data_IF_956641918554
#
_entry.id   IF_956641918554
#
_cell.length_a   1.000
_cell.length_b   1.000
_cell.length_c   1.000
_cell.angle_alpha   90.00
_cell.angle_beta   90.00
_cell.angle_gamma   90.00
#
_symmetry.space_group_name_H-M   'P 1'
#
loop_
_entity.id
_entity.type
_entity.pdbx_description
1 polymer ?
#
# COMPACT_ATOMS: atom_id res chain seq x y z
N UNK A 1 -41.16 29.27 40.07
CA UNK A 1 -39.91 28.64 40.39
C UNK A 1 -39.13 28.95 39.72
N UNK A 2 -38.30 29.91 40.39
CA UNK A 2 -37.27 30.78 40.09
C UNK A 2 -35.87 29.44 40.53
N UNK A 3 -35.18 29.43 39.61
CA UNK A 3 -33.93 28.96 39.99
C UNK A 3 -32.71 29.16 38.54
N UNK A 4 -32.33 30.35 38.72
CA UNK A 4 -31.17 30.94 37.51
C UNK A 4 -29.99 30.38 38.39
N UNK A 5 -29.15 29.11 37.33
CA UNK A 5 -27.80 29.12 37.75
C UNK A 5 -26.63 29.42 36.25
N UNK A 6 -26.66 30.83 36.34
CA UNK A 6 -25.41 31.37 35.99
C UNK A 6 -24.11 30.73 34.69
N UNK A 7 -23.73 30.56 34.22
CA UNK A 7 -22.36 30.61 33.47
C UNK A 7 -21.98 29.74 32.48
N UNK A 8 -21.85 30.06 30.68
CA UNK A 8 -20.90 31.75 30.33
C UNK A 8 -20.58 31.13 29.55
N UNK A 9 -19.92 32.16 28.34
CA UNK A 9 -19.58 32.47 27.58
C UNK A 9 -18.09 31.67 27.73
N UNK A 10 -17.95 32.12 25.66
CA UNK A 10 -18.48 32.64 24.81
C UNK A 10 -17.29 31.84 23.59
N UNK A 11 -17.30 32.89 22.26
CA UNK A 11 -16.60 33.15 21.33
C UNK A 11 -16.14 31.72 20.34
N UNK A 12 -16.64 31.92 18.80
CA UNK A 12 -16.01 32.56 17.83
C UNK A 12 -15.22 30.77 17.34
N UNK A 13 -15.47 30.64 15.81
CA UNK A 13 -14.81 31.11 14.72
C UNK A 13 -15.33 30.66 13.10
N UNK A 14 -15.49 31.69 12.54
CA UNK A 14 -16.06 31.37 11.10
C UNK A 14 -14.51 30.22 10.51
N UNK A 15 -14.90 29.32 9.81
CA UNK A 15 -13.64 29.01 8.69
C UNK A 15 -14.65 27.77 7.75
N UNK A 16 -14.43 28.75 6.38
CA UNK A 16 -14.35 29.05 5.15
C UNK A 16 -14.38 27.27 4.76
N UNK A 17 -15.42 27.28 3.33
CA UNK A 17 -15.42 26.22 2.23
C UNK A 17 -14.09 26.65 1.61
N UNK A 18 -13.13 25.42 1.37
CA UNK A 18 -12.39 25.21 -0.04
C UNK A 18 -12.35 24.13 -0.88
N UNK A 19 -12.14 23.82 -1.81
CA UNK A 19 -11.81 22.94 -2.88
C UNK A 19 -10.06 22.74 -2.53
N UNK A 20 -9.38 21.49 -2.79
CA UNK A 20 -8.35 21.49 -3.75
C UNK A 20 -8.14 20.26 -3.69
N UNK A 21 -8.14 19.66 -5.03
CA UNK A 21 -7.31 18.70 -5.60
C UNK A 21 -6.02 18.75 -5.19
N UNK A 22 -4.88 17.48 -4.96
CA UNK A 22 -3.44 17.25 -4.36
C UNK A 22 -3.19 17.86 -2.59
N UNK A 23 -3.67 16.38 -1.95
CA UNK A 23 -2.82 16.88 -0.47
C UNK A 23 -2.05 15.78 -0.75
N UNK A 24 -0.37 15.66 -1.01
CA UNK A 24 0.51 14.72 -0.63
C UNK A 24 0.63 15.32 0.87
N UNK A 25 0.12 14.18 1.71
CA UNK A 25 0.61 14.07 3.22
C UNK A 25 -0.36 13.36 4.24
N UNK A 26 -0.52 12.18 4.20
CA UNK A 26 -0.54 11.07 5.53
C UNK A 26 -1.35 10.23 4.79
N UNK A 27 -0.25 8.97 5.36
CA UNK A 27 -0.09 8.15 6.24
C UNK A 27 1.00 7.32 6.24
N UNK A 28 2.20 7.86 7.26
CA UNK A 28 3.14 6.91 7.15
C UNK A 28 2.92 6.11 8.47
N UNK A 29 2.18 4.73 7.99
CA UNK A 29 1.51 3.80 8.83
C UNK A 29 2.55 2.54 7.97
N UNK A 30 2.53 1.44 9.02
CA UNK A 30 3.68 0.28 7.81
C UNK A 30 2.69 -0.69 6.44
N UNK A 31 1.59 -0.19 6.78
CA UNK A 31 0.58 -0.43 5.61
C UNK A 31 0.94 0.35 4.34
N UNK A 32 1.24 1.57 3.78
CA UNK A 32 1.44 2.42 2.43
C UNK A 32 2.93 2.11 1.89
N UNK A 33 3.94 1.71 3.05
CA UNK A 33 5.50 1.91 2.41
C UNK A 33 5.34 0.69 1.64
N UNK A 34 4.22 -0.62 1.54
CA UNK A 34 4.52 -1.75 0.94
C UNK A 34 3.96 -1.49 -0.23
N UNK A 35 3.27 -0.91 -0.04
CA UNK A 35 2.24 -0.46 -1.67
C UNK A 35 3.08 0.08 -2.88
N UNK A 36 4.24 0.94 -2.50
CA UNK A 36 4.89 1.49 -2.80
C UNK A 36 6.14 1.31 -3.53
N UNK A 37 6.52 -0.28 -2.78
CA UNK A 37 7.74 -0.67 -3.14
C UNK A 37 7.58 -0.97 -4.45
N UNK A 38 6.41 -1.88 -4.94
CA UNK A 38 6.08 -2.14 -6.46
C UNK A 38 6.36 -1.00 -7.16
N UNK A 39 5.46 -0.16 -6.93
CA UNK A 39 5.50 1.19 -8.20
C UNK A 39 6.55 2.15 -8.10
N UNK A 40 7.48 2.05 -6.96
CA UNK A 40 8.88 2.35 -7.17
C UNK A 40 10.04 1.53 -8.05
N UNK A 41 9.83 0.45 -8.03
CA UNK A 41 10.77 -0.42 -8.32
C UNK A 41 11.04 -0.75 -10.18
N UNK A 42 10.11 0.66 -10.70
CA UNK A 42 9.93 -0.01 -12.17
C UNK A 42 9.04 -0.73 -12.31
N UNK A 43 8.35 -1.30 -12.36
CA UNK A 43 7.86 -2.61 -12.68
C UNK A 43 7.12 -2.69 -13.83
N UNK A 44 7.84 -3.64 -14.35
CA UNK A 44 7.29 -3.51 -15.92
C UNK A 44 5.93 -3.99 -16.06
N UNK A 45 4.33 -3.48 -15.98
CA UNK A 45 3.56 -4.72 -16.39
C UNK A 45 2.55 -4.16 -17.42
N UNK A 46 2.33 -4.70 -18.20
CA UNK A 46 1.55 -4.99 -19.70
C UNK A 46 0.44 -4.29 -19.46
N UNK A 47 0.17 -3.45 -20.98
CA UNK A 47 -1.30 -2.37 -20.04
C UNK A 47 -2.23 -2.78 -20.29
N UNK A 48 -2.30 -4.52 -20.85
CA UNK A 48 -3.38 -5.28 -20.61
C UNK A 48 -3.43 -6.80 -20.30
N UNK A 49 -4.06 -7.01 -18.99
CA UNK A 49 -3.68 -8.32 -18.44
C UNK A 49 -4.20 -9.62 -19.66
N UNK A 50 -2.99 -10.43 -19.33
CA UNK A 50 -2.80 -11.38 -20.54
C UNK A 50 -3.05 -13.03 -20.11
N UNK A 51 -2.99 -13.76 -20.63
CA UNK A 51 -3.47 -15.47 -20.29
C UNK A 51 -2.98 -15.84 -18.82
N UNK A 52 -1.97 -15.38 -18.51
CA UNK A 52 -1.09 -15.43 -17.14
C UNK A 52 -0.67 -14.47 -16.58
N UNK A 53 -1.10 -14.48 -15.11
CA UNK A 53 -0.24 -13.50 -14.60
C UNK A 53 1.00 -12.96 -14.77
N UNK A 54 1.80 -11.95 -14.59
CA UNK A 54 2.70 -11.35 -14.53
C UNK A 54 3.60 -10.95 -12.97
N UNK A 55 4.31 -11.56 -12.52
CA UNK A 55 4.92 -11.34 -11.26
C UNK A 55 6.39 -10.79 -11.59
N UNK A 56 6.80 -9.68 -10.45
CA UNK A 56 8.28 -9.50 -10.27
C UNK A 56 8.56 -9.86 -8.97
N UNK A 57 9.61 -10.52 -8.45
CA UNK A 57 10.78 -10.79 -7.46
C UNK A 57 10.82 -9.20 -6.44
N UNK A 58 10.78 -9.04 -5.12
CA UNK A 58 11.16 -7.99 -5.10
C UNK A 58 13.12 -8.15 -3.89
N UNK A 59 13.53 -7.12 -3.84
CA UNK A 59 14.96 -7.60 -3.16
C UNK A 59 14.24 -8.80 -1.25
N UNK A 60 13.41 -8.34 -0.66
CA UNK A 60 12.75 -8.50 -0.03
C UNK A 60 12.00 -9.64 -0.39
N UNK A 61 13.11 -10.91 -0.45
CA UNK A 61 12.19 -12.53 -0.92
C UNK A 61 10.59 -12.56 0.15
N UNK A 62 10.66 -12.40 1.22
CA UNK A 62 9.03 -12.93 1.78
C UNK A 62 7.85 -11.86 0.64
N UNK A 63 8.43 -10.77 -0.06
CA UNK A 63 7.45 -10.30 -0.87
C UNK A 63 7.82 -10.38 -2.41
N UNK A 64 6.81 -10.18 -2.89
CA UNK A 64 6.80 -9.92 -4.52
C UNK A 64 5.62 -8.99 -5.14
N UNK A 65 5.98 -8.88 -6.22
CA UNK A 65 4.49 -7.86 -7.05
C UNK A 65 4.45 -8.27 -8.36
N UNK A 66 1.95 -8.15 -8.02
CA UNK A 66 1.96 -9.20 -9.40
C UNK A 66 1.35 -7.93 -10.44
N UNK A 67 1.02 -7.78 -11.44
CA UNK A 67 0.70 -6.78 -11.99
C UNK A 67 -0.86 -7.44 -12.73
N UNK A 68 -1.44 -6.40 -12.78
CA UNK A 68 -3.00 -6.23 -12.72
C UNK A 68 -3.55 -5.11 -13.25
N UNK A 69 -4.10 -4.79 -14.03
CA UNK A 69 -4.86 -4.06 -15.07
C UNK A 69 -3.27 -2.75 -15.36
N UNK A 70 -2.50 -3.31 -15.53
CA UNK A 70 -1.20 -2.52 -15.98
C UNK A 70 -0.76 -2.00 -14.61
N UNK A 71 -0.70 -2.21 -13.21
CA UNK A 71 -0.57 -1.53 -12.39
C UNK A 71 -0.02 -2.94 -11.46
N UNK A 72 1.31 -2.47 -10.72
CA UNK A 72 2.05 -3.66 -10.09
C UNK A 72 1.45 -3.44 -8.77
N UNK A 73 1.47 -4.56 -7.63
CA UNK A 73 0.82 -4.43 -6.66
C UNK A 73 1.58 -5.47 -5.89
N UNK A 74 1.27 -4.97 -4.40
CA UNK A 74 2.17 -5.91 -3.55
C UNK A 74 1.88 -7.14 -3.20
N UNK A 75 2.07 -8.05 -2.92
CA UNK A 75 1.67 -9.31 -2.28
C UNK A 75 3.05 -9.55 -1.15
N UNK A 76 2.47 -10.30 -0.24
CA UNK A 76 3.62 -10.73 0.92
C UNK A 76 3.63 -12.90 0.47
N UNK A 77 4.47 -13.25 1.04
CA UNK A 77 4.64 -14.73 0.66
C UNK A 77 3.90 -15.14 2.40
N UNK A 78 3.22 -16.56 2.31
CA UNK A 78 3.20 -16.71 3.97
C UNK A 78 4.46 -16.61 4.76
N UNK A 79 4.52 -17.02 5.97
CA UNK A 79 5.33 -16.92 7.01
C UNK A 79 6.81 -17.71 6.88
N UNK A 80 8.31 -17.31 6.64
CA UNK A 80 8.91 -18.43 5.92
C UNK A 80 9.09 -18.75 4.88
N UNK A 81 8.22 -18.78 4.10
CA UNK A 81 8.54 -18.67 2.65
C UNK A 81 8.74 -17.03 1.61
N UNK A 82 9.51 -17.72 0.99
CA UNK A 82 10.11 -16.90 -0.41
C UNK A 82 9.46 -17.08 -1.89
N UNK A 83 9.56 -15.83 -2.40
CA UNK A 83 9.14 -15.71 -3.79
C UNK A 83 9.74 -16.78 -4.84
N UNK A 84 9.77 -17.63 -5.30
CA UNK A 84 10.35 -18.00 -6.54
C UNK A 84 9.68 -17.53 -7.57
N UNK A 85 10.54 -16.59 -8.63
CA UNK A 85 10.39 -16.15 -9.58
C UNK A 85 10.58 -16.90 -11.04
N UNK A 86 11.30 -18.06 -10.64
CA UNK A 86 11.17 -19.54 -11.78
C UNK A 86 9.71 -20.21 -11.81
N UNK A 87 9.07 -20.56 -10.55
CA UNK A 87 8.38 -20.76 -10.30
C UNK A 87 6.76 -20.22 -10.33
N UNK A 88 7.17 -18.95 -9.76
CA UNK A 88 5.72 -17.73 -9.59
C UNK A 88 4.85 -18.50 -8.28
N UNK A 89 5.56 -18.93 -7.32
CA UNK A 89 5.04 -19.39 -5.75
C UNK A 89 5.96 -19.12 -4.85
N UNK A 90 5.13 -19.11 -3.65
CA UNK A 90 6.28 -18.57 -2.52
C UNK A 90 6.50 -20.51 -2.21
N UNK A 91 8.03 -20.54 -2.02
CA UNK A 91 8.56 -21.55 -1.87
C UNK A 91 9.67 -21.76 -0.74
N UNK A 92 10.15 -22.44 -0.54
CA UNK A 92 11.04 -22.40 0.65
C UNK A 92 12.61 -21.31 -0.07
N UNK A 93 12.96 -20.96 1.16
CA UNK A 93 14.17 -19.86 0.55
C UNK A 93 15.27 -20.81 -0.50
N UNK A 94 15.90 -21.90 0.17
CA UNK A 94 16.86 -22.61 -0.71
C UNK A 94 16.22 -23.17 -2.05
N UNK A 95 15.18 -23.31 -2.33
CA UNK A 95 14.81 -22.97 -3.57
C UNK A 95 14.05 -21.85 -4.54
N UNK A 96 13.62 -21.08 -3.84
CA UNK A 96 13.73 -19.76 -4.15
C UNK A 96 15.05 -19.10 -4.70
N UNK A 97 15.82 -19.31 -4.61
CA UNK A 97 17.48 -18.53 -4.31
C UNK A 97 17.47 -17.63 -3.67
N UNK A 98 17.17 -17.57 -2.53
CA UNK A 98 17.17 -16.57 -1.70
C UNK A 98 17.79 -16.76 -0.54
N UNK A 99 19.06 -16.60 -0.01
CA UNK A 99 20.06 -17.03 0.90
C UNK A 99 20.49 -15.62 1.84
#
# INVERSE_FOLDING_TARGET
>A
TDDDEDGGNSDDDDGDNDHDYDDQKKEITTEKADVNICQQNEIKCPKVDGKYPVYSALPDCTKFCQCSNGKPYLHNCPDGLHFNSILNVCDWPHRAGCN
#
